data_IF_381581518315
#
_entry.id   IF_381581518315
#
_cell.length_a   1.000
_cell.length_b   1.000
_cell.length_c   1.000
_cell.angle_alpha   90.00
_cell.angle_beta   90.00
_cell.angle_gamma   90.00
#
_symmetry.space_group_name_H-M   'P 1'
#
loop_
_entity.id
_entity.type
_entity.pdbx_description
1 polymer ?
#
# COMPACT_ATOMS: atom_id res chain seq x y z
N UNK A 1 6.00 -0.73 -34.39
CA UNK A 1 5.94 -0.39 -32.65
C UNK A 1 7.17 -0.18 -32.15
N UNK A 2 7.42 1.10 -31.74
CA UNK A 2 7.75 2.20 -30.84
C UNK A 2 7.49 2.11 -29.02
N UNK A 3 8.36 1.15 -28.56
CA UNK A 3 8.05 1.40 -27.12
C UNK A 3 8.09 2.51 -26.72
N UNK A 4 6.85 3.66 -26.02
CA UNK A 4 7.17 4.81 -25.93
C UNK A 4 6.84 4.40 -24.37
N UNK A 5 8.48 5.44 -23.92
CA UNK A 5 8.43 5.12 -22.30
C UNK A 5 8.27 6.74 -21.77
N UNK A 6 7.18 6.90 -20.88
CA UNK A 6 6.82 8.33 -20.85
C UNK A 6 7.06 9.20 -19.28
N UNK A 7 7.92 9.61 -18.82
CA UNK A 7 8.82 10.18 -18.01
C UNK A 7 8.27 11.25 -17.41
N UNK A 8 8.04 11.37 -16.06
CA UNK A 8 8.02 12.96 -15.08
C UNK A 8 8.56 13.72 -14.52
N UNK A 9 8.69 14.85 -14.60
CA UNK A 9 9.18 15.72 -13.93
C UNK A 9 8.46 16.82 -13.09
N UNK A 10 8.37 16.93 -11.90
CA UNK A 10 7.59 18.25 -11.26
C UNK A 10 8.54 19.45 -10.32
N UNK A 11 8.14 20.30 -11.12
CA UNK A 11 8.79 22.00 -11.31
C UNK A 11 8.28 22.58 -10.03
N UNK A 12 8.95 23.66 -9.78
CA UNK A 12 7.86 24.34 -8.84
C UNK A 12 8.69 25.54 -8.93
N UNK A 13 7.39 26.76 -9.12
CA UNK A 13 8.48 28.38 -9.66
C UNK A 13 6.96 29.36 -8.67
N UNK A 14 7.67 30.20 -7.91
CA UNK A 14 7.00 30.81 -7.20
C UNK A 14 5.83 31.99 -7.77
N UNK A 15 4.62 32.18 -7.91
CA UNK A 15 3.51 31.94 -8.06
C UNK A 15 2.28 31.46 -8.94
N UNK A 16 2.94 30.77 -9.57
CA UNK A 16 2.40 29.47 -10.81
C UNK A 16 2.90 28.36 -10.17
N UNK A 17 2.48 26.99 -10.00
CA UNK A 17 2.77 25.70 -9.76
C UNK A 17 3.50 24.99 -11.17
N UNK A 18 4.03 24.88 -11.45
CA UNK A 18 4.19 23.76 -12.43
C UNK A 18 4.17 22.34 -12.08
N UNK A 19 3.68 22.20 -12.16
CA UNK A 19 2.83 20.43 -11.91
C UNK A 19 3.82 19.12 -12.41
N UNK A 20 3.84 19.61 -13.79
CA UNK A 20 4.66 17.98 -14.66
C UNK A 20 4.97 18.34 -15.77
N UNK A 21 6.26 18.39 -16.16
CA UNK A 21 6.77 18.39 -17.70
C UNK A 21 7.07 17.25 -18.19
N UNK A 22 6.69 16.91 -19.14
CA UNK A 22 7.06 15.34 -19.47
C UNK A 22 8.20 15.85 -21.43
N UNK A 23 9.51 15.00 -21.22
CA UNK A 23 9.96 15.74 -22.19
C UNK A 23 10.16 14.13 -23.01
N UNK A 24 10.20 14.07 -24.28
CA UNK A 24 10.80 13.05 -25.20
C UNK A 24 12.02 13.21 -25.53
N UNK A 25 13.28 11.95 -25.07
CA UNK A 25 14.36 12.25 -24.98
C UNK A 25 14.38 10.80 -25.94
N UNK A 26 14.88 11.26 -27.52
CA UNK A 26 14.80 10.04 -28.66
C UNK A 26 16.10 9.29 -27.97
N UNK A 27 16.41 7.91 -28.24
CA UNK A 27 17.42 6.92 -28.05
C UNK A 27 18.42 7.26 -29.12
N UNK A 28 19.40 7.99 -28.45
CA UNK A 28 20.47 8.26 -29.09
C UNK A 28 20.87 7.32 -30.30
N UNK A 29 21.03 6.73 -31.71
CA UNK A 29 21.47 5.68 -32.38
C UNK A 29 23.19 5.80 -31.44
N UNK A 30 23.39 4.88 -31.13
CA UNK A 30 25.10 4.99 -30.58
C UNK A 30 25.39 4.54 -32.04
N UNK A 31 25.90 5.87 -33.06
CA UNK A 31 27.06 5.57 -33.99
C UNK A 31 28.31 5.06 -33.54
N UNK A 32 28.55 2.96 -33.92
CA UNK A 32 28.95 2.73 -34.00
C UNK A 32 30.18 3.09 -34.62
N UNK A 33 31.20 3.89 -34.26
CA UNK A 33 32.69 3.82 -34.64
C UNK A 33 33.74 3.18 -33.74
N UNK A 34 33.58 1.82 -33.91
CA UNK A 34 34.34 1.13 -33.41
C UNK A 34 36.18 1.89 -34.12
N UNK A 35 37.08 2.57 -32.99
CA UNK A 35 38.11 2.41 -32.88
C UNK A 35 38.67 1.36 -32.05
N UNK A 36 39.02 -0.32 -32.19
CA UNK A 36 39.91 -0.41 -31.87
C UNK A 36 41.35 -0.04 -31.46
N UNK A 37 41.25 0.22 -29.70
CA UNK A 37 42.58 -0.52 -29.47
C UNK A 37 42.18 -0.85 -27.84
N UNK A 38 42.79 -2.05 -27.93
CA UNK A 38 42.67 -3.19 -26.75
C UNK A 38 42.91 -2.71 -25.28
N UNK A 39 42.85 -3.21 -24.42
CA UNK A 39 43.18 -3.34 -22.60
C UNK A 39 42.89 -2.18 -22.29
N UNK A 40 41.82 -2.39 -21.27
CA UNK A 40 41.94 -2.63 -19.99
C UNK A 40 39.95 -2.65 -19.18
N UNK A 41 40.64 -3.48 -18.26
CA UNK A 41 38.77 -3.61 -17.14
C UNK A 41 38.73 -2.48 -16.22
N UNK A 42 37.45 -2.00 -16.92
CA UNK A 42 36.89 -1.19 -15.18
C UNK A 42 35.41 -1.58 -15.63
N UNK A 43 34.28 -1.85 -15.05
CA UNK A 43 32.85 -1.77 -14.99
C UNK A 43 32.69 -0.61 -14.62
N UNK A 44 33.07 0.69 -15.13
CA UNK A 44 31.99 2.02 -14.38
C UNK A 44 31.05 1.79 -14.96
N UNK A 45 29.70 1.64 -14.81
CA UNK A 45 28.27 1.75 -15.08
C UNK A 45 28.31 2.87 -15.96
N UNK A 46 28.61 3.08 -17.35
CA UNK A 46 28.03 3.61 -18.46
C UNK A 46 26.52 4.46 -17.96
N UNK A 47 26.64 5.98 -17.05
CA UNK A 47 25.91 6.75 -16.65
C UNK A 47 24.51 7.20 -18.14
N UNK A 48 23.64 6.58 -17.84
CA UNK A 48 22.72 6.59 -19.25
C UNK A 48 22.71 8.09 -19.80
N UNK A 49 22.58 8.33 -20.88
CA UNK A 49 22.43 9.62 -21.61
C UNK A 49 21.21 10.48 -20.77
N UNK A 50 20.46 9.63 -20.28
CA UNK A 50 19.46 10.08 -19.76
C UNK A 50 19.15 10.60 -18.14
N UNK A 51 19.83 10.11 -17.68
CA UNK A 51 20.41 10.18 -16.13
C UNK A 51 21.45 11.89 -16.27
N UNK A 52 22.58 11.71 -17.71
CA UNK A 52 22.86 13.03 -17.47
C UNK A 52 22.66 14.17 -17.97
N UNK A 53 21.37 14.01 -18.69
CA UNK A 53 20.38 15.07 -19.09
C UNK A 53 19.09 15.53 -17.70
N UNK A 54 18.91 14.59 -16.92
CA UNK A 54 18.29 15.08 -15.85
C UNK A 54 19.21 15.52 -14.76
N UNK A 55 20.25 14.83 -14.44
CA UNK A 55 21.66 15.60 -13.58
C UNK A 55 22.05 16.59 -13.89
N UNK A 56 21.92 17.45 -15.88
CA UNK A 56 21.72 18.58 -16.30
C UNK A 56 21.07 19.75 -15.99
N UNK A 57 19.61 19.24 -16.02
CA UNK A 57 18.41 19.74 -16.07
C UNK A 57 18.61 20.14 -14.45
N UNK A 58 18.69 18.85 -13.16
CA UNK A 58 18.80 19.50 -11.98
C UNK A 58 19.69 20.52 -11.39
N UNK A 59 21.26 20.48 -12.13
CA UNK A 59 21.65 21.02 -11.41
C UNK A 59 21.86 22.99 -12.20
N UNK A 60 21.08 23.12 -13.79
CA UNK A 60 20.45 24.04 -13.91
C UNK A 60 19.38 24.84 -13.33
N UNK A 61 18.71 24.07 -13.27
CA UNK A 61 17.62 24.83 -12.30
C UNK A 61 17.69 25.30 -11.06
N UNK A 62 18.89 24.88 -10.32
CA UNK A 62 18.96 25.42 -9.11
C UNK A 62 17.99 24.37 -8.20
N UNK A 63 16.96 23.35 -8.34
CA UNK A 63 15.92 23.14 -8.00
C UNK A 63 16.81 21.69 -7.19
N UNK A 64 16.91 22.04 -5.88
CA UNK A 64 18.00 20.92 -5.34
C UNK A 64 18.97 21.84 -5.08
N UNK A 65 19.77 22.52 -4.74
CA UNK A 65 20.83 23.12 -4.46
C UNK A 65 21.70 21.51 -3.43
N UNK A 66 22.63 21.20 -4.05
CA UNK A 66 23.11 19.79 -2.92
C UNK A 66 23.57 20.19 -2.01
N UNK A 67 22.60 19.76 -1.23
CA UNK A 67 22.67 19.35 0.27
C UNK A 67 23.18 18.04 0.41
N UNK A 68 24.47 17.42 0.93
CA UNK A 68 24.65 15.99 0.59
C UNK A 68 23.37 15.63 2.12
N UNK A 69 23.27 14.35 1.67
CA UNK A 69 22.53 13.95 2.09
C UNK A 69 23.68 13.64 3.67
N UNK A 70 22.75 13.72 5.13
CA UNK A 70 23.60 13.52 6.52
C UNK A 70 23.76 12.48 6.39
N UNK A 71 23.02 11.04 5.78
CA UNK A 71 23.42 9.36 6.06
C UNK A 71 22.65 9.09 4.80
N UNK A 72 22.89 7.95 4.45
CA UNK A 72 22.64 7.02 2.86
C UNK A 72 22.33 5.69 3.58
N UNK A 73 21.11 5.13 3.16
CA UNK A 73 20.70 3.60 3.89
C UNK A 73 20.37 3.41 2.18
N UNK A 74 21.50 2.27 1.69
CA UNK A 74 21.46 1.80 0.52
C UNK A 74 20.21 0.13 0.34
N UNK A 75 19.65 0.24 -0.99
CA UNK A 75 19.26 -1.32 -1.12
C UNK A 75 17.97 -1.56 0.06
N UNK A 76 17.05 -0.50 0.01
CA UNK A 76 16.12 -0.99 1.52
C UNK A 76 15.14 -1.40 0.34
N UNK A 77 14.59 -2.53 0.93
CA UNK A 77 13.72 -3.56 -0.07
C UNK A 77 12.30 -2.64 0.66
N UNK A 78 11.43 -2.04 -0.47
CA UNK A 78 10.19 -1.48 -0.42
C UNK A 78 9.04 -2.80 -1.36
N UNK A 79 7.94 -3.06 -0.08
CA UNK A 79 7.01 -3.49 -0.95
C UNK A 79 5.81 -2.46 -1.34
N UNK A 80 5.64 -1.46 -0.65
CA UNK A 80 4.79 -0.53 -0.86
C UNK A 80 5.48 0.63 -0.83
N UNK A 81 5.48 1.53 -2.16
CA UNK A 81 5.36 1.13 -3.30
C UNK A 81 6.49 0.16 -3.82
N UNK A 82 6.29 -0.72 -4.36
CA UNK A 82 7.47 -1.93 -4.76
C UNK A 82 8.48 -1.43 -5.63
N UNK A 83 9.50 -1.67 -4.87
CA UNK A 83 10.73 -1.42 -5.52
C UNK A 83 12.06 -1.96 -4.45
N UNK A 84 13.18 -1.48 -4.77
CA UNK A 84 14.29 -1.24 -4.27
C UNK A 84 14.56 0.17 -4.02
N UNK A 85 15.18 1.10 -3.00
CA UNK A 85 15.13 2.17 -3.18
C UNK A 85 16.60 2.61 -2.03
N UNK A 86 16.75 3.44 -2.28
CA UNK A 86 18.43 4.35 -1.50
C UNK A 86 17.40 4.99 -0.90
N UNK A 87 17.61 5.11 0.81
CA UNK A 87 17.42 6.33 1.52
C UNK A 87 18.19 7.55 2.17
N UNK A 88 17.88 8.69 1.48
CA UNK A 88 18.78 9.94 1.71
C UNK A 88 18.14 10.25 2.94
N UNK A 89 18.73 11.27 3.73
CA UNK A 89 18.02 11.59 4.84
C UNK A 89 18.46 13.03 5.05
N UNK A 90 17.92 13.93 4.54
CA UNK A 90 18.50 15.35 4.86
C UNK A 90 17.62 16.37 6.41
N UNK A 91 17.92 17.48 6.62
CA UNK A 91 17.62 18.11 7.47
C UNK A 91 16.25 18.11 8.06
N UNK A 92 15.31 18.09 7.08
CA UNK A 92 13.90 18.58 7.22
C UNK A 92 12.94 17.09 6.64
N UNK A 93 13.46 16.65 5.47
CA UNK A 93 13.27 15.58 5.01
C UNK A 93 14.02 14.07 4.37
N UNK A 94 13.09 13.27 3.46
CA UNK A 94 14.03 11.91 3.77
C UNK A 94 12.96 12.06 1.92
N UNK A 95 14.24 11.86 1.23
CA UNK A 95 14.53 11.17 -0.30
C UNK A 95 14.75 9.93 -0.26
N UNK A 96 13.71 9.20 -0.93
CA UNK A 96 13.86 7.62 -1.02
C UNK A 96 13.95 7.97 -3.10
N UNK A 97 15.25 6.98 -3.80
CA UNK A 97 16.00 7.21 -5.14
C UNK A 97 15.50 5.79 -5.22
N UNK A 98 15.00 5.00 -6.13
CA UNK A 98 14.87 3.66 -6.34
C UNK A 98 15.06 3.75 -8.22
N UNK A 99 15.37 2.95 -8.84
CA UNK A 99 15.68 3.06 -10.50
C UNK A 99 14.84 4.00 -10.87
N UNK A 100 13.49 4.16 -10.90
CA UNK A 100 12.38 4.61 -11.61
C UNK A 100 11.64 5.64 -11.29
N UNK A 101 11.14 5.88 -9.46
CA UNK A 101 10.80 6.54 -9.26
C UNK A 101 11.42 7.14 -7.39
N UNK A 102 11.66 8.52 -7.73
CA UNK A 102 12.40 8.87 -6.68
C UNK A 102 10.98 9.70 -5.93
N UNK A 103 11.10 9.61 -4.55
CA UNK A 103 9.99 10.30 -3.43
C UNK A 103 10.64 10.76 -2.60
N UNK A 104 10.43 12.40 -2.12
CA UNK A 104 10.27 13.11 -1.10
C UNK A 104 9.14 13.08 0.00
N UNK A 105 10.04 13.14 1.46
CA UNK A 105 8.48 13.16 2.46
C UNK A 105 9.19 13.48 3.72
N UNK A 106 8.53 14.72 3.49
CA UNK A 106 8.59 15.85 5.54
C UNK A 106 9.01 14.93 6.31
N UNK A 107 9.68 14.86 7.22
CA UNK A 107 9.67 14.16 8.50
C UNK A 107 8.53 14.59 9.32
N UNK A 108 7.89 15.87 9.28
CA UNK A 108 6.56 16.39 9.68
C UNK A 108 5.58 15.57 9.31
N UNK A 109 5.18 15.06 8.17
CA UNK A 109 4.15 14.58 7.37
C UNK A 109 4.78 12.83 7.61
N UNK A 110 5.27 12.48 8.53
CA UNK A 110 5.30 10.87 9.21
C UNK A 110 4.61 11.23 9.99
N UNK A 111 3.47 10.23 10.10
CA UNK A 111 2.45 9.89 11.65
C UNK A 111 2.66 8.87 12.54
N UNK A 112 3.38 7.32 12.26
CA UNK A 112 3.49 6.43 12.63
C UNK A 112 4.55 5.40 12.05
N UNK A 113 4.94 4.39 12.87
CA UNK A 113 5.80 3.46 12.60
C UNK A 113 5.33 2.45 13.25
N UNK A 114 4.98 1.04 12.40
CA UNK A 114 4.99 -0.03 12.88
C UNK A 114 5.74 -0.97 12.49
N UNK A 115 6.83 -1.89 13.42
CA UNK A 115 7.46 -2.96 13.33
C UNK A 115 6.75 -4.23 13.17
N UNK A 116 6.78 -4.87 12.60
CA UNK A 116 5.56 -5.77 12.45
C UNK A 116 6.46 -7.82 11.78
N UNK A 117 6.51 -8.28 12.77
CA UNK A 117 7.10 -9.46 12.36
C UNK A 117 6.59 -10.05 11.56
N UNK A 118 6.69 -10.90 10.89
CA UNK A 118 6.71 -11.76 9.60
C UNK A 118 5.53 -12.97 9.91
N UNK A 119 4.83 -13.94 9.48
CA UNK A 119 4.45 -14.71 9.82
C UNK A 119 5.86 -16.36 9.54
N UNK A 120 6.41 -16.08 8.07
CA UNK A 120 7.73 -16.73 8.16
C UNK A 120 8.60 -16.80 9.00
N UNK A 121 8.52 -15.62 10.05
CA UNK A 121 9.75 -15.53 11.16
C UNK A 121 11.10 -15.22 10.99
N UNK A 122 11.50 -14.80 9.45
CA UNK A 122 12.54 -14.56 9.17
C UNK A 122 12.66 -13.15 8.67
N UNK A 123 11.10 -12.56 7.98
CA UNK A 123 10.95 -11.23 7.78
C UNK A 123 10.41 -10.17 9.00
N UNK A 124 10.60 -9.21 9.23
CA UNK A 124 10.12 -7.73 9.43
C UNK A 124 9.95 -6.73 8.46
N UNK A 125 8.23 -6.57 9.05
CA UNK A 125 8.28 -5.42 8.04
C UNK A 125 7.53 -3.83 8.68
N UNK A 126 8.51 -3.04 8.38
CA UNK A 126 8.57 -1.50 9.05
C UNK A 126 7.29 -1.13 7.94
N UNK A 127 6.12 -0.68 8.60
CA UNK A 127 5.36 -0.01 8.14
C UNK A 127 5.31 1.72 8.28
N UNK A 128 5.52 2.50 7.35
CA UNK A 128 5.57 4.03 7.43
C UNK A 128 4.27 4.95 7.27
N UNK A 129 3.55 5.57 8.25
CA UNK A 129 2.29 6.16 8.41
C UNK A 129 2.38 7.49 7.45
N UNK A 130 1.88 8.31 6.08
CA UNK A 130 2.36 9.11 5.91
C UNK A 130 0.79 10.15 5.67
N UNK A 131 1.03 11.41 6.38
CA UNK A 131 -0.13 11.82 5.84
C UNK A 131 0.02 12.61 4.72
N UNK A 132 0.45 13.17 4.05
CA UNK A 132 0.84 13.06 2.64
C UNK A 132 1.11 12.13 1.60
N UNK A 133 0.13 11.67 0.93
CA UNK A 133 0.39 10.33 0.01
C UNK A 133 1.70 10.59 -0.76
N UNK A 134 2.78 9.73 -0.94
CA UNK A 134 3.53 9.65 -2.35
C UNK A 134 2.55 9.06 -3.16
N UNK A 135 3.09 10.07 -4.49
CA UNK A 135 2.47 9.50 -6.07
C UNK A 135 3.60 8.84 -6.58
N UNK A 136 2.48 7.59 -7.48
CA UNK A 136 3.46 6.95 -7.98
C UNK A 136 2.71 6.63 -9.41
N UNK A 137 2.89 7.81 -10.60
CA UNK A 137 1.79 7.85 -11.74
C UNK A 137 0.67 8.49 -10.91
N UNK A 138 -0.52 7.85 -11.39
CA UNK A 138 -1.86 8.26 -10.88
C UNK A 138 -2.29 7.55 -9.41
N UNK A 139 -1.03 6.54 -9.03
CA UNK A 139 -1.13 6.23 -7.55
C UNK A 139 -0.63 7.00 -6.67
N UNK A 140 -1.33 6.77 -5.85
CA UNK A 140 -1.25 7.73 -4.44
C UNK A 140 -1.06 6.58 -3.11
N UNK A 141 -0.11 6.77 -2.16
CA UNK A 141 0.08 5.77 -1.52
C UNK A 141 0.30 6.20 0.21
N UNK A 142 -0.87 7.01 0.79
CA UNK A 142 -0.94 6.69 2.67
C UNK A 142 0.13 6.09 3.10
N UNK A 143 0.76 5.09 2.69
CA UNK A 143 1.81 3.93 3.62
C UNK A 143 2.60 3.66 2.86
N UNK A 144 3.83 3.82 3.33
CA UNK A 144 5.58 3.11 2.95
C UNK A 144 5.59 1.78 3.23
N UNK A 145 5.77 0.73 2.84
CA UNK A 145 6.00 -0.65 3.85
C UNK A 145 7.13 -1.07 3.34
N UNK A 146 8.48 -1.61 4.39
CA UNK A 146 9.54 -1.62 4.03
C UNK A 146 9.63 -3.31 4.35
N UNK A 147 10.77 -3.84 3.68
CA UNK A 147 10.63 -5.27 4.45
C UNK A 147 12.16 -6.04 4.66
N UNK A 148 12.15 -6.01 5.81
CA UNK A 148 13.37 -6.36 6.34
C UNK A 148 14.02 -7.76 6.25
N UNK A 149 15.52 -8.27 5.95
CA UNK A 149 15.09 -10.10 6.58
C UNK A 149 16.27 -9.61 7.70
N UNK A 150 15.57 -10.53 9.06
CA UNK A 150 16.00 -10.39 10.34
C UNK A 150 17.74 -10.37 10.33
N UNK A 151 18.45 -10.98 9.62
CA UNK A 151 19.87 -11.65 9.37
C UNK A 151 21.07 -10.50 8.47
N UNK A 152 19.79 -9.87 7.89
CA UNK A 152 20.54 -8.63 7.01
C UNK A 152 21.30 -7.54 7.92
N UNK A 153 22.52 -7.20 8.14
CA UNK A 153 23.10 -6.22 8.86
C UNK A 153 23.84 -5.16 7.53
N UNK A 154 24.01 -3.85 8.27
CA UNK A 154 24.33 -2.93 7.45
C UNK A 154 25.49 -2.43 8.65
N UNK A 155 26.30 -1.06 7.87
CA UNK A 155 27.13 -0.22 8.47
C UNK A 155 26.67 0.91 7.79
N UNK A 156 26.19 1.77 8.95
CA UNK A 156 25.73 3.12 8.39
C UNK A 156 26.60 4.67 8.61
N UNK A 157 26.96 4.93 8.43
CA UNK A 157 28.22 6.06 8.74
C UNK A 157 27.31 7.43 8.59
N UNK A 158 27.51 8.81 9.69
CA UNK A 158 27.21 9.73 9.39
C UNK A 158 28.17 11.23 8.99
N UNK A 159 27.42 11.46 7.84
CA UNK A 159 28.35 12.51 7.27
C UNK A 159 28.89 13.81 8.17
N UNK A 160 28.26 13.89 9.19
CA UNK A 160 27.90 15.15 9.99
C UNK A 160 28.85 14.94 11.26
N UNK A 161 29.76 15.60 11.73
CA UNK A 161 29.55 15.98 13.26
C UNK A 161 29.41 16.25 14.30
N UNK A 162 29.71 15.43 15.23
CA UNK A 162 28.69 15.68 16.88
C UNK A 162 27.87 16.77 17.02
N UNK A 163 28.74 17.85 16.78
CA UNK A 163 28.60 19.21 16.89
C UNK A 163 27.31 19.61 15.94
N UNK A 164 26.99 19.14 14.60
CA UNK A 164 26.81 19.61 13.36
C UNK A 164 25.08 18.73 13.51
N UNK A 165 25.28 17.15 14.13
CA UNK A 165 23.69 16.53 14.62
C UNK A 165 23.18 17.45 15.62
N UNK A 166 23.94 17.81 16.70
CA UNK A 166 23.58 18.80 17.88
C UNK A 166 22.74 19.96 17.44
N UNK A 167 23.54 20.71 16.30
CA UNK A 167 22.48 22.01 15.88
C UNK A 167 21.47 21.86 15.22
N UNK A 168 21.58 20.52 14.37
CA UNK A 168 19.80 20.30 13.56
C UNK A 168 18.98 19.55 14.67
N UNK A 169 19.13 19.12 16.17
CA UNK A 169 18.39 18.71 16.87
C UNK A 169 18.51 17.35 16.77
N UNK A 170 19.13 16.65 16.33
CA UNK A 170 19.39 14.92 16.21
C UNK A 170 20.51 14.50 17.24
N UNK A 171 19.90 14.90 18.78
CA UNK A 171 20.96 14.14 19.96
C UNK A 171 20.88 13.32 20.14
N UNK A 172 19.90 12.16 19.82
CA UNK A 172 20.24 10.76 19.96
C UNK A 172 20.61 9.75 18.99
N UNK A 173 20.77 10.53 17.84
CA UNK A 173 22.10 9.75 16.80
C UNK A 173 23.33 9.98 17.31
N UNK A 174 23.77 8.15 16.73
CA UNK A 174 24.95 7.74 16.74
C UNK A 174 25.71 8.54 15.17
N UNK A 175 27.20 8.50 15.77
CA UNK A 175 27.53 8.94 14.30
C UNK A 175 28.06 7.60 13.39
N UNK A 176 27.92 6.35 14.15
CA UNK A 176 28.08 5.35 13.27
C UNK A 176 27.19 4.02 13.83
N UNK A 177 26.06 3.64 12.92
CA UNK A 177 25.51 2.21 13.10
C UNK A 177 26.43 1.23 12.81
N UNK A 178 25.71 -0.10 13.45
CA UNK A 178 26.50 -1.35 12.76
C UNK A 178 25.35 -2.55 13.32
N UNK A 179 24.76 -3.04 12.80
CA UNK A 179 23.62 -4.37 13.25
C UNK A 179 22.84 -4.38 11.99
N UNK A 180 21.38 -4.97 12.45
CA UNK A 180 20.30 -5.64 11.52
C UNK A 180 19.48 -4.13 10.91
N UNK A 181 19.85 -3.84 9.47
CA UNK A 181 18.97 -2.76 8.40
C UNK A 181 17.94 -2.50 9.43
N UNK A 182 16.94 -3.49 10.36
CA UNK A 182 15.56 -3.02 10.14
C UNK A 182 15.55 -2.19 11.55
N UNK A 183 16.48 -2.23 12.56
CA UNK A 183 16.82 -1.91 13.84
C UNK A 183 17.43 -0.09 13.85
N UNK A 184 18.57 -0.14 12.35
CA UNK A 184 19.35 0.97 12.57
C UNK A 184 18.40 1.84 11.53
N UNK A 185 17.39 1.59 10.83
CA UNK A 185 16.38 2.06 9.90
C UNK A 185 15.12 2.89 11.13
N UNK A 186 14.91 1.93 12.17
CA UNK A 186 13.27 2.18 13.39
C UNK A 186 14.61 3.02 14.15
N UNK A 187 15.77 3.03 14.26
CA UNK A 187 16.01 4.07 15.24
C UNK A 187 16.48 5.25 14.77
N UNK A 188 16.77 5.41 13.87
CA UNK A 188 17.27 6.64 12.84
C UNK A 188 15.69 7.62 12.69
N UNK A 189 14.94 6.81 11.80
CA UNK A 189 13.68 7.36 11.75
C UNK A 189 12.40 7.73 13.41
N UNK A 190 12.87 6.83 14.18
CA UNK A 190 12.17 7.38 15.24
C UNK A 190 12.80 8.74 15.86
N UNK A 191 14.16 8.08 16.13
CA UNK A 191 14.44 9.37 16.80
C UNK A 191 14.56 10.93 16.07
N UNK A 192 14.92 11.16 14.77
CA UNK A 192 14.94 12.18 13.77
C UNK A 192 13.26 13.03 14.16
N UNK A 193 12.22 11.62 14.01
CA UNK A 193 10.77 12.37 14.10
C UNK A 193 10.20 12.27 15.74
N UNK A 194 10.85 11.90 16.83
CA UNK A 194 10.15 11.75 17.73
C UNK A 194 9.37 10.23 18.25
N UNK A 195 8.86 9.93 16.86
CA UNK A 195 7.44 9.32 17.29
C UNK A 195 7.52 7.52 17.57
N UNK A 196 7.36 6.96 18.53
CA UNK A 196 7.51 5.64 18.74
C UNK A 196 7.29 4.48 17.61
N UNK A 197 7.80 3.67 17.37
CA UNK A 197 7.56 2.33 16.95
C UNK A 197 6.76 1.39 17.96
N UNK A 198 5.49 0.92 16.91
CA UNK A 198 4.68 0.25 18.24
C UNK A 198 4.92 -1.36 17.14
N UNK A 199 5.16 -2.27 18.46
CA UNK A 199 5.39 -3.00 17.59
C UNK A 199 3.97 -4.42 18.70
N UNK A 200 3.78 -5.39 17.99
CA UNK A 200 2.62 -6.17 18.20
C UNK A 200 3.17 -7.11 19.66
N UNK A 201 1.92 -7.28 20.89
CA UNK A 201 1.99 -7.64 22.12
C UNK A 201 1.48 -8.56 22.76
N UNK A 202 -0.02 -8.18 22.60
CA UNK A 202 -0.75 -8.77 23.13
C UNK A 202 -1.65 -9.60 22.36
N UNK A 203 -1.79 -9.72 21.80
CA UNK A 203 -2.48 -10.71 20.50
C UNK A 203 -1.78 -11.74 20.39
N UNK A 204 -2.28 -13.06 20.14
CA UNK A 204 -1.54 -14.12 19.32
C UNK A 204 -1.98 -15.16 19.21
N UNK A 205 -1.98 -15.71 18.09
CA UNK A 205 -2.64 -16.84 17.38
C UNK A 205 -2.27 -18.09 17.87
N UNK A 206 -3.05 -18.70 17.92
CA UNK A 206 -3.04 -20.86 18.21
C UNK A 206 -1.79 -21.00 17.74
N UNK A 207 -0.89 -21.04 16.74
CA UNK A 207 0.38 -21.06 16.30
C UNK A 207 1.41 -20.23 16.74
N UNK A 208 1.41 -19.61 17.91
CA UNK A 208 2.15 -18.17 18.16
C UNK A 208 2.53 -17.07 17.19
N UNK A 209 1.82 -17.11 16.73
CA UNK A 209 1.97 -15.83 15.47
C UNK A 209 1.36 -14.45 16.39
N UNK A 210 1.90 -12.98 15.61
CA UNK A 210 1.07 -11.75 15.93
C UNK A 210 0.47 -11.55 14.92
N UNK A 211 -0.10 -12.04 13.87
CA UNK A 211 -0.84 -11.98 12.84
C UNK A 211 -1.48 -12.98 12.39
N UNK A 212 -3.26 -12.72 11.32
CA UNK A 212 -3.98 -13.42 10.73
C UNK A 212 -3.93 -13.69 9.88
N UNK A 213 -3.78 -14.70 8.64
CA UNK A 213 -3.85 -14.27 6.95
C UNK A 213 -5.27 -14.31 6.98
N UNK A 214 -5.46 -13.32 6.07
CA UNK A 214 -6.86 -13.19 5.54
C UNK A 214 -6.67 -12.51 4.20
N UNK A 215 -8.06 -12.09 3.47
CA UNK A 215 -7.27 -11.34 2.42
C UNK A 215 -8.76 -9.87 2.35
N UNK A 216 -8.59 -9.22 1.50
CA UNK A 216 -8.79 -8.15 1.15
C UNK A 216 -9.14 -7.82 -0.51
N UNK A 217 -10.40 -8.71 -1.12
CA UNK A 217 -9.97 -9.43 -2.32
C UNK A 217 -10.01 -7.94 -3.19
N UNK A 218 -8.95 -7.99 -4.33
CA UNK A 218 -8.54 -9.65 -4.85
C UNK A 218 -7.15 -10.02 -3.99
N UNK A 219 -6.66 -9.56 -3.16
CA UNK A 219 -5.61 -9.60 -2.42
C UNK A 219 -5.48 -10.16 -0.69
N UNK A 220 -4.71 -11.49 -1.02
CA UNK A 220 -3.77 -12.02 0.02
C UNK A 220 -3.12 -11.53 0.81
N UNK A 221 -3.15 -11.21 2.87
CA UNK A 221 -2.45 -10.91 3.23
C UNK A 221 -2.48 -10.84 4.69
N UNK A 222 -2.06 -10.24 5.83
CA UNK A 222 -1.90 -10.56 6.72
C UNK A 222 -2.73 -9.27 7.84
N UNK A 223 -3.54 -9.35 8.53
CA UNK A 223 -4.03 -8.76 9.60
C UNK A 223 -3.20 -8.80 11.07
N UNK A 224 -2.99 -7.57 11.65
CA UNK A 224 -2.08 -7.90 13.08
C UNK A 224 -3.37 -6.78 13.85
N UNK A 225 -3.45 -7.71 14.96
CA UNK A 225 -4.57 -7.04 15.35
C UNK A 225 -3.36 -6.17 16.90
N UNK A 226 -2.89 -4.94 16.82
CA UNK A 226 -2.50 -3.91 17.83
C UNK A 226 -2.93 -3.52 19.34
N UNK A 227 -2.23 -3.03 20.08
CA UNK A 227 -3.28 -2.55 21.36
C UNK A 227 -4.01 -1.15 21.06
N UNK A 228 -4.13 -0.76 20.02
CA UNK A 228 -4.53 0.51 20.21
C UNK A 228 -5.40 0.55 18.57
N UNK A 229 -4.94 -0.39 17.62
CA UNK A 229 -5.58 -0.28 16.08
C UNK A 229 -5.22 -1.91 16.00
N UNK A 230 -6.14 -1.61 14.24
CA UNK A 230 -5.62 -3.42 13.28
C UNK A 230 -4.86 -2.46 12.43
N UNK A 231 -4.04 -3.80 11.72
CA UNK A 231 -3.03 -3.25 11.01
C UNK A 231 -3.11 -4.30 9.51
N UNK A 232 -3.91 -3.49 8.65
CA UNK A 232 -3.55 -5.16 7.00
C UNK A 232 -2.29 -4.57 6.33
N UNK A 233 -1.68 -5.72 5.63
CA UNK A 233 -0.56 -5.36 4.82
C UNK A 233 -0.55 -6.71 4.23
N UNK A 234 -0.11 -6.63 3.10
CA UNK A 234 1.10 -5.71 2.21
C UNK A 234 0.01 -4.52 1.39
N UNK A 235 -0.90 -5.52 0.51
CA UNK A 235 -2.09 -4.21 -0.23
C UNK A 235 -3.48 -4.51 -0.12
N UNK A 236 -3.97 -3.86 -0.43
CA UNK A 236 -3.78 -2.55 0.19
C UNK A 236 -3.48 -2.32 1.55
N UNK A 237 -2.44 -1.15 2.27
CA UNK A 237 -2.42 -1.13 3.10
C UNK A 237 -3.32 -0.39 4.00
N UNK A 238 -4.36 -1.05 5.32
CA UNK A 238 -5.72 -0.54 6.02
C UNK A 238 -5.36 -0.62 7.37
N UNK A 239 -5.01 0.53 7.91
CA UNK A 239 -5.05 1.17 9.18
C UNK A 239 -6.34 1.65 9.89
N UNK A 240 -6.81 0.74 11.20
CA UNK A 240 -7.93 1.33 11.75
C UNK A 240 -8.01 1.29 13.08
N UNK A 241 -8.22 2.51 13.75
CA UNK A 241 -8.07 2.86 15.35
C UNK A 241 -9.13 2.16 15.37
N UNK A 242 -9.07 1.03 16.69
CA UNK A 242 -10.34 1.00 17.49
C UNK A 242 -11.22 2.34 18.31
N UNK A 243 -10.88 3.37 18.59
CA UNK A 243 -11.53 4.22 18.61
C UNK A 243 -12.82 5.01 17.25
N UNK A 244 -12.16 4.04 16.17
CA UNK A 244 -13.12 4.81 14.78
C UNK A 244 -13.72 3.87 14.97
N UNK A 245 -14.02 2.25 15.31
CA UNK A 245 -14.69 0.93 15.08
C UNK A 245 -15.83 1.19 15.65
N UNK A 246 -17.15 1.15 15.12
CA UNK A 246 -18.50 1.37 15.42
C UNK A 246 -18.99 0.04 15.79
N UNK A 247 -18.69 -1.43 15.19
CA UNK A 247 -19.38 -3.01 15.30
C UNK A 247 -18.68 -3.72 14.73
N UNK A 248 -18.28 -4.99 14.94
CA UNK A 248 -17.93 -5.34 14.21
C UNK A 248 -18.78 -6.71 14.01
N UNK A 249 -18.99 -7.42 13.29
CA UNK A 249 -19.84 -8.30 12.54
C UNK A 249 -18.54 -9.51 12.06
N UNK A 250 -19.05 -10.56 12.70
CA UNK A 250 -18.46 -12.10 12.13
C UNK A 250 -19.13 -12.88 11.60
N UNK A 251 -19.07 -12.85 10.02
CA UNK A 251 -19.91 -13.59 9.23
C UNK A 251 -19.57 -14.93 8.82
N UNK A 252 -20.42 -15.96 8.19
CA UNK A 252 -20.59 -17.32 7.64
C UNK A 252 -20.03 -18.15 8.33
N UNK A 253 -20.58 -17.85 9.87
CA UNK A 253 -20.25 -19.23 10.72
C UNK A 253 -21.05 -20.13 11.00
N UNK A 254 -21.28 -21.11 9.70
CA UNK A 254 -22.62 -21.97 9.63
C UNK A 254 -22.01 -22.88 10.52
N UNK A 255 -22.58 -23.80 11.43
CA UNK A 255 -22.28 -25.20 11.79
C UNK A 255 -22.44 -26.47 11.03
N UNK A 256 -22.43 -25.96 9.70
CA UNK A 256 -21.97 -27.61 8.94
C UNK A 256 -20.35 -27.70 9.13
N UNK A 257 -19.78 -28.45 9.29
CA UNK A 257 -18.46 -28.98 9.86
C UNK A 257 -17.48 -28.68 8.50
N UNK A 258 -18.06 -28.27 7.85
CA UNK A 258 -17.02 -28.27 5.98
C UNK A 258 -16.74 -26.84 5.77
N UNK A 259 -16.82 -25.44 6.49
CA UNK A 259 -16.09 -24.27 6.43
C UNK A 259 -15.10 -24.44 7.59
N UNK A 260 -13.95 -24.55 6.92
CA UNK A 260 -12.65 -23.74 7.65
C UNK A 260 -12.65 -22.47 7.92
N UNK A 261 -13.31 -21.52 7.67
CA UNK A 261 -13.31 -20.15 7.33
C UNK A 261 -14.08 -19.30 8.04
N UNK A 262 -13.46 -18.17 8.35
CA UNK A 262 -14.76 -17.17 8.05
C UNK A 262 -14.51 -15.68 7.50
N UNK A 263 -15.44 -14.76 7.90
CA UNK A 263 -15.34 -13.62 7.38
C UNK A 263 -15.87 -12.30 8.36
N UNK A 264 -14.59 -11.56 8.73
CA UNK A 264 -14.76 -10.35 9.62
C UNK A 264 -15.18 -8.92 8.85
N UNK A 265 -16.33 -8.34 9.04
CA UNK A 265 -16.82 -7.29 8.69
C UNK A 265 -16.56 -6.05 9.40
N UNK A 266 -15.61 -5.25 9.66
CA UNK A 266 -15.60 -4.04 10.48
C UNK A 266 -16.16 -2.98 10.09
N UNK A 267 -17.16 -2.14 10.96
CA UNK A 267 -17.86 -1.30 10.50
C UNK A 267 -17.34 0.06 11.30
N UNK A 268 -16.59 1.19 10.67
CA UNK A 268 -15.75 2.23 10.99
C UNK A 268 -16.77 3.13 11.69
N UNK A 269 -16.57 4.86 12.23
CA UNK A 269 -17.41 6.03 11.46
C UNK A 269 -17.62 5.91 10.36
N UNK A 270 -16.36 5.83 9.00
CA UNK A 270 -16.98 6.47 7.93
C UNK A 270 -16.68 5.76 6.69
N UNK A 271 -16.45 4.42 6.76
CA UNK A 271 -15.96 3.34 6.00
C UNK A 271 -16.23 1.80 6.52
N UNK A 272 -16.52 0.94 5.98
CA UNK A 272 -16.69 -0.59 5.99
C UNK A 272 -15.71 -1.39 5.72
N UNK A 273 -14.94 -2.80 6.21
CA UNK A 273 -13.85 -3.77 5.82
C UNK A 273 -14.39 -4.60 6.20
N UNK A 274 -13.99 -5.36 4.70
CA UNK A 274 -13.93 -6.75 5.03
C UNK A 274 -13.03 -7.67 4.51
N UNK A 275 -12.71 -8.49 5.71
CA UNK A 275 -11.60 -9.23 5.24
C UNK A 275 -12.15 -10.62 5.38
N UNK A 276 -12.14 -11.70 4.69
CA UNK A 276 -12.43 -12.93 4.45
C UNK A 276 -11.58 -13.79 4.28
N UNK A 277 -11.81 -15.21 4.51
CA UNK A 277 -10.88 -16.34 4.48
C UNK A 277 -9.81 -16.33 5.65
N UNK A 278 -10.56 -15.96 7.05
CA UNK A 278 -9.61 -15.95 8.44
C UNK A 278 -9.99 -17.50 8.95
N UNK A 279 -9.10 -18.08 9.42
CA UNK A 279 -9.59 -19.76 10.03
C UNK A 279 -10.11 -19.42 11.17
N UNK A 280 -11.13 -20.19 11.08
CA UNK A 280 -12.13 -20.81 11.97
C UNK A 280 -11.34 -21.02 13.38
N UNK A 281 -10.44 -21.79 13.75
CA UNK A 281 -9.11 -21.67 14.41
C UNK A 281 -8.77 -20.69 15.47
N UNK A 282 -9.34 -19.48 15.24
CA UNK A 282 -8.57 -18.06 15.72
C UNK A 282 -10.15 -17.03 16.05
N UNK A 283 -11.19 -17.65 15.69
CA UNK A 283 -12.52 -17.18 16.32
C UNK A 283 -12.39 -16.76 17.13
N UNK A 284 -12.06 -17.55 18.58
CA UNK A 284 -12.27 -17.42 20.37
C UNK A 284 -10.91 -16.71 20.58
N UNK A 285 -9.63 -16.78 19.91
CA UNK A 285 -8.31 -15.48 19.95
C UNK A 285 -8.45 -14.05 19.82
N UNK A 286 -9.43 -14.07 18.26
CA UNK A 286 -10.12 -12.85 18.09
C UNK A 286 -11.13 -12.19 18.86
N UNK A 287 -12.03 -13.25 19.56
CA UNK A 287 -13.17 -12.66 20.42
C UNK A 287 -12.68 -12.05 21.27
N UNK A 288 -12.10 -12.95 21.64
CA UNK A 288 -11.17 -12.22 23.06
C UNK A 288 -10.39 -10.93 23.12
N UNK A 289 -9.63 -11.05 22.05
CA UNK A 289 -9.16 -9.83 21.89
C UNK A 289 -10.20 -8.77 21.93
N UNK A 290 -11.10 -8.26 21.06
CA UNK A 290 -12.10 -7.60 20.91
C UNK A 290 -12.51 -7.30 22.27
N UNK A 291 -12.89 -8.39 23.18
CA UNK A 291 -13.99 -8.00 24.40
C UNK A 291 -12.66 -7.57 25.21
N UNK A 292 -11.28 -7.66 25.13
CA UNK A 292 -10.49 -7.31 26.35
C UNK A 292 -10.39 -5.80 26.10
N UNK A 293 -10.34 -5.57 24.63
CA UNK A 293 -10.31 -3.80 23.95
C UNK A 293 -11.92 -3.66 24.13
N UNK A 294 -12.84 -3.79 24.60
CA UNK A 294 -14.10 -3.33 25.04
C UNK A 294 -14.94 -2.93 23.40
N UNK A 295 -14.54 -3.93 22.67
CA UNK A 295 -15.26 -3.28 21.04
C UNK A 295 -16.56 -4.40 20.96
N UNK A 296 -17.59 -3.53 20.25
CA UNK A 296 -18.76 -4.18 20.11
C UNK A 296 -18.37 -5.46 19.17
N UNK A 297 -18.62 -6.67 19.19
CA UNK A 297 -18.94 -7.56 18.87
C UNK A 297 -20.14 -8.59 18.32
N UNK A 298 -20.71 -8.52 17.09
CA UNK A 298 -21.76 -9.46 16.91
C UNK A 298 -21.55 -10.31 15.70
N UNK A 299 -22.20 -11.64 16.59
CA UNK A 299 -21.76 -12.62 16.03
C UNK A 299 -23.30 -12.93 14.90
N UNK A 300 -22.83 -13.11 13.95
CA UNK A 300 -24.43 -13.35 12.48
C UNK A 300 -24.01 -14.69 12.25
N UNK A 301 -24.93 -15.63 12.93
CA UNK A 301 -24.82 -16.83 12.37
C UNK A 301 -26.14 -16.71 10.96
N UNK A 302 -26.13 -17.37 10.21
CA UNK A 302 -26.90 -17.34 9.06
C UNK A 302 -27.70 -18.42 9.42
N UNK A 303 -28.53 -18.40 10.59
CA UNK A 303 -29.77 -18.82 10.23
C UNK A 303 -30.92 -18.92 9.59
N UNK A 304 -31.54 -18.98 8.53
CA UNK A 304 -32.52 -19.05 7.74
C UNK A 304 -33.39 -18.01 8.37
N UNK A 305 -33.82 -17.27 7.28
CA UNK A 305 -35.16 -16.30 7.68
C UNK A 305 -35.97 -17.70 7.08
N UNK A 306 -36.67 -18.97 7.93
CA UNK A 306 -37.50 -19.91 8.01
C UNK A 306 -38.53 -18.52 8.76
N UNK A 307 -39.53 -18.07 8.15
CA UNK A 307 -40.66 -17.38 8.55
C UNK A 307 -41.60 -18.23 9.43
N UNK A 308 -41.75 -17.88 10.39
CA UNK A 308 -42.47 -19.13 11.64
C UNK A 308 -43.43 -19.68 10.93
N UNK A 309 -43.62 -20.82 11.20
CA UNK A 309 -44.45 -21.53 11.35
C UNK A 309 -45.69 -21.56 12.88
N UNK A 310 -46.50 -20.47 12.06
CA UNK A 310 -47.87 -19.94 13.07
C UNK A 310 -48.33 -21.43 12.79
N UNK A 311 -48.00 -22.25 13.80
CA UNK A 311 -49.16 -23.23 14.87
C UNK A 311 -50.36 -22.51 14.84
N UNK A 312 -51.23 -22.27 14.17
CA UNK A 312 -52.75 -22.60 14.59
C UNK A 312 -52.94 -23.60 13.73
N UNK A 313 -53.95 -25.12 15.08
CA UNK A 313 -54.42 -25.76 15.10
C UNK A 313 -56.07 -25.78 14.73
N UNK A 314 -56.22 -26.55 13.25
CA UNK A 314 -57.33 -26.62 13.20
C UNK A 314 -57.40 -28.04 12.37
N UNK A 315 -58.13 -29.12 12.72
CA UNK A 315 -58.48 -30.31 12.43
C UNK A 315 -59.11 -29.97 10.71
N UNK A 316 -59.14 -30.89 9.78
CA UNK A 316 -60.28 -31.39 9.20
C UNK A 316 -59.42 -32.28 8.52
N UNK A 317 -60.47 -33.60 8.23
CA UNK A 317 -60.47 -34.85 7.03
C UNK A 317 -61.02 -34.24 5.99
N UNK A 318 -59.89 -35.30 5.07
CA UNK A 318 -60.29 -35.86 3.61
C UNK A 318 -59.12 -36.36 3.50
N UNK A 319 -60.03 -37.77 2.79
CA UNK A 319 -59.38 -38.70 2.00
C UNK A 319 -59.62 -38.35 0.51
N UNK A 320 -58.73 -38.21 -0.49
CA UNK A 320 -58.89 -39.39 -1.71
C UNK A 320 -57.53 -39.18 -2.75
N UNK A 321 -57.37 -40.42 -3.61
CA UNK A 321 -56.70 -40.87 -3.87
C UNK A 321 -56.06 -40.25 -5.61
N UNK A 322 -54.94 -39.98 -6.20
CA UNK A 322 -54.64 -40.97 -7.32
C UNK A 322 -52.99 -41.38 -7.39
N UNK A 323 -52.42 -42.08 -7.75
CA UNK A 323 -51.23 -42.62 -8.35
C UNK A 323 -51.42 -42.37 -9.71
N UNK A 324 -50.79 -41.74 -10.37
CA UNK A 324 -50.50 -41.54 -11.73
C UNK A 324 -48.75 -41.82 -12.46
N UNK A 325 -48.15 -41.89 -12.81
CA UNK A 325 -46.78 -42.43 -13.35
C UNK A 325 -46.20 -41.53 -14.66
N UNK A 326 -45.12 -41.80 -14.90
CA UNK A 326 -45.18 -40.80 -16.36
C UNK A 326 -45.26 -39.28 -16.96
N UNK A 327 -43.81 -38.54 -17.25
CA UNK A 327 -43.18 -38.94 -18.67
C UNK A 327 -42.23 -37.77 -18.55
N UNK A 328 -40.75 -38.23 -19.01
CA UNK A 328 -40.27 -37.49 -20.09
C UNK A 328 -40.72 -35.88 -20.55
N UNK A 329 -39.98 -35.21 -20.88
CA UNK A 329 -39.63 -34.64 -21.94
C UNK A 329 -38.47 -33.42 -21.74
N UNK A 330 -37.15 -34.03 -22.63
CA UNK A 330 -36.37 -33.60 -23.24
C UNK A 330 -36.48 -32.18 -24.32
N UNK A 331 -35.93 -31.26 -24.12
CA UNK A 331 -35.87 -30.49 -24.98
C UNK A 331 -34.11 -29.71 -25.48
N UNK A 332 -33.11 -30.27 -25.40
CA UNK A 332 -32.28 -29.88 -26.11
C UNK A 332 -32.99 -29.18 -27.67
N UNK A 333 -32.32 -27.61 -27.80
CA UNK A 333 -31.87 -27.51 -29.05
C UNK A 333 -31.52 -25.72 -29.18
N UNK A 334 -30.39 -25.74 -29.51
CA UNK A 334 -29.40 -24.25 -30.40
C UNK A 334 -29.03 -23.60 -29.51
N UNK A 335 -27.46 -23.03 -29.28
CA UNK A 335 -26.48 -21.99 -29.87
C UNK A 335 -27.18 -21.03 -30.79
N UNK A 336 -27.31 -19.50 -30.56
CA UNK A 336 -27.16 -18.30 -31.81
C UNK A 336 -26.02 -17.47 -31.15
N UNK A 337 -25.01 -17.55 -31.52
CA UNK A 337 -23.84 -16.81 -32.25
C UNK A 337 -23.96 -15.32 -30.88
N UNK A 338 -22.78 -14.99 -30.58
CA UNK A 338 -22.23 -14.12 -29.62
C UNK A 338 -21.46 -13.37 -30.95
N UNK A 339 -22.18 -11.87 -31.37
CA UNK A 339 -21.82 -11.28 -32.13
C UNK A 339 -21.50 -9.69 -31.14
N UNK A 340 -20.17 -9.52 -31.30
CA UNK A 340 -19.39 -8.33 -30.73
C UNK A 340 -19.79 -6.91 -31.48
N UNK A 341 -21.09 -5.97 -31.16
CA UNK A 341 -21.00 -4.77 -31.17
C UNK A 341 -20.19 -3.78 -30.59
N UNK A 342 -18.60 -2.90 -31.71
CA UNK A 342 -18.05 -2.08 -31.09
C UNK A 342 -18.99 -0.78 -31.28
N UNK A 343 -19.56 -0.37 -30.05
CA UNK A 343 -19.89 1.26 -29.79
C UNK A 343 -18.58 2.24 -29.69
N UNK A 344 -18.55 2.83 -31.33
CA UNK A 344 -17.92 4.08 -31.17
C UNK A 344 -18.97 5.27 -30.60
N UNK A 345 -18.42 5.83 -29.20
CA UNK A 345 -19.08 7.23 -28.82
C UNK A 345 -18.50 8.31 -29.52
N UNK A 346 -18.14 9.36 -29.82
CA UNK A 346 -17.93 10.66 -30.35
C UNK A 346 -17.81 11.70 -30.03
N UNK A 347 -16.65 11.88 -29.22
CA UNK A 347 -16.07 13.43 -28.62
C UNK A 347 -17.30 14.63 -28.26
N UNK A 348 -17.08 14.92 -27.57
CA UNK A 348 -17.64 16.55 -26.85
C UNK A 348 -16.84 17.24 -26.92
N UNK A 349 -16.66 18.47 -27.75
CA UNK A 349 -15.71 19.27 -28.32
C UNK A 349 -16.85 20.86 -27.12
N UNK A 350 -15.95 20.99 -25.93
CA UNK A 350 -16.38 22.63 -25.73
C UNK A 350 -15.89 23.41 -26.11
N UNK A 351 -16.38 24.35 -27.09
CA UNK A 351 -16.15 25.18 -27.21
C UNK A 351 -16.78 26.58 -26.34
N UNK A 352 -15.51 27.22 -25.89
CA UNK A 352 -15.81 28.52 -25.18
C UNK A 352 -15.52 29.80 -25.90
N UNK A 353 -17.02 30.06 -25.91
CA UNK A 353 -17.35 31.68 -26.75
C UNK A 353 -16.69 32.73 -25.74
N UNK A 354 -15.60 33.63 -26.74
CA UNK A 354 -15.02 34.45 -25.86
C UNK A 354 -16.27 35.62 -26.55
N UNK A 355 -17.72 36.24 -25.77
CA UNK A 355 -17.85 37.09 -26.08
C UNK A 355 -16.81 38.36 -25.77
N UNK A 356 -16.70 39.54 -27.47
CA UNK A 356 -16.02 40.52 -27.30
C UNK A 356 -17.22 41.56 -27.14
N UNK A 357 -17.52 42.26 -26.16
CA UNK A 357 -18.68 43.43 -26.14
C UNK A 357 -17.87 44.75 -26.55
N UNK A 358 -18.48 44.99 -28.12
CA UNK A 358 -17.84 46.32 -28.35
C UNK A 358 -18.56 47.23 -28.11
N UNK A 359 -17.88 48.19 -27.07
CA UNK A 359 -18.20 49.97 -27.07
C UNK A 359 -17.13 50.74 -27.66
N UNK A 360 -18.07 51.66 -27.91
CA UNK A 360 -17.55 52.34 -29.01
C UNK A 360 -17.85 53.59 -28.25
N UNK A 361 -17.00 54.93 -27.71
CA UNK A 361 -17.33 55.83 -27.80
C UNK A 361 -15.89 57.17 -27.13
N UNK A 362 -15.79 57.81 -28.93
CA UNK A 362 -15.49 59.19 -28.91
C UNK A 362 -13.94 59.62 -28.43
#
# INVERSE_FOLDING_TARGET
MLKSTKYILLFFISEDMLCEVRFYIPPKEQKTEKKKQESNEDEQDEISYLQQVQNQIVNKAKIGGSSDSILTVHEVPFIVPRGKYTMDFFKKEVRFHGNTYQFTTDYKSITRFFLLPMPDEVNLSLVVGLENPIKQGQTAYNYIVMQFKKDQETQVEMKYTREQLDNIGWKGIRLEYTGSMYDIVCDILSEITGIKVVSPKNFKCKNGLFCLRCSVVPHTGFLFPLEKSLLYIQKPVIYIKHDDIKEILLQRITQTTQNKFFDIKIITKNTSYLFSTVDKEELDNLTQYFNSKKLQVKKIQEENEGINKDKDDSDDDSQNGHKVTLSQMDSDEDDEDFQAQEDSYNSVQFQQKVQKTRAANK
#
